data_IF_631641685574
#
_entry.id   IF_631641685574
#
_cell.length_a   1.000
_cell.length_b   1.000
_cell.length_c   1.000
_cell.angle_alpha   90.00
_cell.angle_beta   90.00
_cell.angle_gamma   90.00
#
_symmetry.space_group_name_H-M   'P 1'
#
loop_
_entity.id
_entity.type
_entity.pdbx_description
1 polymer ?
#
# COMPACT_ATOMS: atom_id res chain seq x y z
N UNK A 1 -12.74 9.85 -33.48
CA UNK A 1 -11.19 9.88 -32.19
C UNK A 1 -13.01 9.85 -31.00
N UNK A 2 -12.83 8.33 -30.40
CA UNK A 2 -13.95 7.91 -29.29
C UNK A 2 -12.98 8.02 -28.36
N UNK A 3 -12.96 9.16 -27.62
CA UNK A 3 -12.58 9.28 -25.64
C UNK A 3 -13.53 8.63 -25.23
N UNK A 4 -13.21 6.93 -24.81
CA UNK A 4 -13.55 6.91 -23.65
C UNK A 4 -13.41 7.20 -22.44
N UNK A 5 -14.45 7.83 -21.43
CA UNK A 5 -13.90 7.99 -20.31
C UNK A 5 -14.66 6.85 -19.17
N UNK A 6 -13.91 5.72 -18.65
CA UNK A 6 -13.80 4.72 -17.84
C UNK A 6 -14.80 5.45 -16.40
N UNK A 7 -15.66 5.69 -16.48
CA UNK A 7 -16.32 5.59 -15.09
C UNK A 7 -16.62 4.50 -13.79
N UNK A 8 -14.72 5.03 -13.48
CA UNK A 8 -14.79 4.51 -12.31
C UNK A 8 -15.67 3.84 -11.56
N UNK A 9 -16.59 3.22 -11.46
CA UNK A 9 -17.42 2.61 -10.41
C UNK A 9 -17.37 2.67 -8.87
N UNK A 10 -16.98 3.95 -8.15
CA UNK A 10 -16.88 4.17 -7.03
C UNK A 10 -17.46 2.91 -6.11
N UNK A 11 -18.77 2.59 -6.34
CA UNK A 11 -19.59 1.47 -5.75
C UNK A 11 -18.56 0.02 -5.72
N UNK A 12 -17.89 -0.67 -7.01
CA UNK A 12 -16.88 -1.67 -6.52
C UNK A 12 -15.25 -1.23 -6.21
N UNK A 13 -15.09 -0.13 -6.14
CA UNK A 13 -13.96 0.11 -5.40
C UNK A 13 -14.55 0.61 -3.90
N UNK A 14 -15.90 0.83 -3.15
CA UNK A 14 -15.91 0.76 -1.71
C UNK A 14 -16.05 -0.79 -1.24
N UNK A 15 -17.06 -1.69 -2.27
CA UNK A 15 -16.93 -3.16 -1.67
C UNK A 15 -15.55 -3.49 -2.49
N UNK A 16 -14.52 -3.17 -2.88
CA UNK A 16 -13.64 -3.98 -2.62
C UNK A 16 -12.61 -3.79 -1.06
N UNK A 17 -12.94 -2.54 -1.21
CA UNK A 17 -11.90 -2.03 0.22
C UNK A 17 -12.83 -2.46 1.30
N UNK A 18 -14.23 -2.26 1.27
CA UNK A 18 -15.10 -2.99 2.09
C UNK A 18 -14.66 -4.21 2.60
N UNK A 19 -14.60 -5.52 1.30
CA UNK A 19 -14.16 -6.54 1.43
C UNK A 19 -12.60 -6.72 2.22
N UNK A 20 -12.03 -5.80 2.21
CA UNK A 20 -10.33 -6.08 2.89
C UNK A 20 -10.94 -5.08 4.57
N UNK A 21 -11.75 -4.09 4.40
CA UNK A 21 -11.80 -3.54 5.72
C UNK A 21 -13.17 -5.01 6.77
N UNK A 22 -14.27 -5.64 6.12
CA UNK A 22 -14.34 -6.82 6.88
C UNK A 22 -13.92 -8.09 7.08
N UNK A 23 -12.51 -8.19 6.08
CA UNK A 23 -11.87 -9.57 6.96
C UNK A 23 -10.64 -9.05 7.76
N UNK A 24 -10.73 -7.74 7.92
CA UNK A 24 -10.31 -7.62 9.65
C UNK A 24 -11.18 -7.65 10.66
N UNK A 25 -12.39 -7.98 10.76
CA UNK A 25 -13.41 -8.14 11.52
C UNK A 25 -13.72 -9.39 12.54
N UNK A 26 -12.91 -10.15 13.07
CA UNK A 26 -13.01 -11.27 13.77
C UNK A 26 -11.90 -11.80 14.50
N UNK A 27 -11.90 -11.30 15.78
CA UNK A 27 -11.86 -12.40 16.85
C UNK A 27 -10.53 -13.06 17.32
N UNK A 28 -10.20 -13.04 18.47
CA UNK A 28 -9.19 -12.96 19.95
C UNK A 28 -8.22 -14.02 19.66
N UNK A 29 -7.08 -13.77 20.68
CA UNK A 29 -6.27 -13.75 21.95
C UNK A 29 -5.53 -15.01 22.10
N UNK A 30 -4.46 -15.33 22.53
CA UNK A 30 -4.06 -15.32 23.82
C UNK A 30 -1.76 -15.45 23.81
N UNK A 31 -1.60 -14.56 24.65
CA UNK A 31 -0.55 -15.32 25.59
C UNK A 31 0.80 -15.14 24.78
N UNK A 32 1.81 -14.46 24.81
CA UNK A 32 3.05 -14.41 26.12
C UNK A 32 4.33 -15.19 25.12
N UNK A 33 5.32 -14.98 25.03
CA UNK A 33 6.49 -15.08 24.96
C UNK A 33 7.72 -14.41 24.21
N UNK A 34 8.84 -13.58 25.03
CA UNK A 34 9.54 -12.73 24.21
C UNK A 34 10.49 -13.36 23.84
N UNK A 35 11.17 -12.89 22.60
CA UNK A 35 12.71 -13.35 22.33
C UNK A 35 13.08 -12.28 21.63
N UNK A 36 14.22 -11.51 22.12
CA UNK A 36 14.95 -10.35 21.42
C UNK A 36 15.59 -10.89 20.04
N UNK A 37 14.14 -10.35 19.23
CA UNK A 37 14.61 -9.59 17.75
C UNK A 37 14.90 -8.44 17.70
N UNK A 38 16.08 -8.22 16.87
CA UNK A 38 16.48 -6.58 17.24
C UNK A 38 15.43 -6.13 16.25
N UNK A 39 14.21 -5.91 16.71
CA UNK A 39 13.26 -4.85 15.76
C UNK A 39 13.85 -3.74 15.00
N UNK A 40 13.71 -3.72 13.85
CA UNK A 40 14.19 -2.46 12.75
C UNK A 40 12.66 -1.48 13.53
N UNK A 41 13.10 -0.30 13.76
CA UNK A 41 11.95 0.18 14.29
C UNK A 41 10.83 0.44 13.19
N UNK A 42 9.89 0.37 13.61
CA UNK A 42 8.88 0.71 12.41
C UNK A 42 8.74 1.87 11.71
N UNK A 43 8.85 2.50 10.33
CA UNK A 43 9.29 3.48 9.72
C UNK A 43 8.13 4.11 10.00
N UNK A 44 8.35 6.06 10.28
CA UNK A 44 7.26 6.99 11.11
C UNK A 44 6.56 7.19 10.13
N UNK A 45 5.09 7.42 10.06
CA UNK A 45 4.17 7.96 8.99
C UNK A 45 3.64 9.29 9.40
N UNK A 46 4.43 9.80 10.19
CA UNK A 46 3.68 11.24 10.63
C UNK A 46 2.83 12.02 10.24
N UNK A 47 3.28 12.06 8.87
CA UNK A 47 2.35 12.94 7.89
C UNK A 47 2.15 12.48 6.28
N UNK A 48 1.30 12.97 5.84
CA UNK A 48 1.03 12.36 4.29
C UNK A 48 2.58 12.00 3.63
N UNK A 49 3.35 13.47 3.79
CA UNK A 49 4.63 12.96 3.26
C UNK A 49 5.44 11.83 3.72
N UNK A 50 5.38 11.93 4.34
CA UNK A 50 6.34 10.52 5.22
C UNK A 50 5.66 9.24 4.47
N UNK A 51 4.54 8.89 4.41
CA UNK A 51 4.07 7.84 3.55
C UNK A 51 3.99 7.98 2.25
N UNK A 52 3.90 8.80 1.38
CA UNK A 52 4.28 8.91 0.43
C UNK A 52 5.71 8.74 0.37
N UNK A 53 6.11 9.12 0.31
CA UNK A 53 8.02 8.75 0.94
C UNK A 53 7.91 7.31 1.05
N UNK A 54 7.44 6.30 1.89
CA UNK A 54 7.49 5.19 2.26
C UNK A 54 7.37 4.45 0.96
N UNK A 55 6.31 4.74 0.11
CA UNK A 55 5.72 3.61 -0.72
C UNK A 55 6.80 4.78 -2.42
N UNK A 56 7.28 5.69 -2.60
CA UNK A 56 8.17 6.02 -3.35
C UNK A 56 9.46 5.15 -2.78
N UNK A 57 10.23 4.52 -1.42
CA UNK A 57 11.06 3.75 -1.40
C UNK A 57 11.37 2.48 -1.73
N UNK A 58 10.26 2.10 -2.06
CA UNK A 58 9.86 0.65 -2.83
C UNK A 58 9.64 0.64 -4.12
N UNK A 59 10.00 2.34 -5.03
CA UNK A 59 9.59 2.24 -6.14
C UNK A 59 8.63 2.50 -6.81
N UNK A 60 7.39 2.85 -5.93
CA UNK A 60 5.50 3.06 -6.51
C UNK A 60 5.64 4.77 -6.37
N UNK A 61 4.94 5.03 -7.61
CA UNK A 61 4.81 6.93 -8.32
C UNK A 61 2.92 6.18 -7.21
N UNK A 62 2.40 7.40 -6.62
CA UNK A 62 1.37 7.39 -6.21
C UNK A 62 0.80 8.78 -6.07
N UNK A 63 -0.54 8.61 -5.69
CA UNK A 63 -1.45 10.10 -5.74
C UNK A 63 -0.62 11.21 -4.60
N UNK A 64 -0.45 12.04 -4.74
CA UNK A 64 0.28 13.13 -3.55
C UNK A 64 -0.69 13.03 -2.70
N UNK A 65 -1.94 12.62 -2.47
CA UNK A 65 -3.35 12.48 -1.42
C UNK A 65 -3.31 11.14 -1.29
N UNK A 66 -4.39 10.22 -0.26
CA UNK A 66 -4.85 9.23 0.03
C UNK A 66 -6.19 9.72 -0.99
N UNK A 67 -6.75 8.73 -1.65
CA UNK A 67 -7.82 8.66 -2.60
C UNK A 67 -9.08 8.10 -1.04
N UNK A 68 -8.49 7.39 0.19
CA UNK A 68 -9.51 7.04 1.49
C UNK A 68 -8.51 7.19 2.52
N UNK A 69 -8.76 7.20 3.67
CA UNK A 69 -8.81 7.48 4.84
C UNK A 69 -9.70 7.12 5.78
N UNK A 70 -9.43 5.90 6.26
CA UNK A 70 -10.12 5.41 7.47
C UNK A 70 -9.91 4.99 8.60
N UNK A 71 -10.59 5.16 9.82
CA UNK A 71 -9.71 4.40 10.74
C UNK A 71 -10.34 2.69 10.86
N UNK A 72 -9.61 1.66 10.84
CA UNK A 72 -9.97 0.15 11.13
C UNK A 72 -9.56 -0.33 12.08
N UNK A 73 -10.50 -0.79 13.02
CA UNK A 73 -10.12 -1.94 14.04
C UNK A 73 -9.43 -3.11 13.86
N UNK A 74 -8.24 -3.41 14.30
CA UNK A 74 -7.54 -5.28 13.96
C UNK A 74 -8.22 -6.08 14.58
N UNK A 75 -8.27 -6.94 14.07
CA UNK A 75 -9.00 -8.16 14.73
C UNK A 75 -8.59 -8.21 16.36
N UNK A 76 -9.66 -9.11 17.53
CA UNK A 76 -9.21 -9.05 18.58
C UNK A 76 -8.60 -10.51 18.90
N UNK A 77 -9.27 -11.73 17.63
CA UNK A 77 -9.81 -13.25 17.42
C UNK A 77 -8.61 -13.65 15.93
N UNK A 78 -8.19 -14.81 15.87
CA UNK A 78 -7.09 -15.16 14.81
C UNK A 78 -8.55 -15.30 13.81
N UNK A 79 -8.70 -15.40 12.64
CA UNK A 79 -9.40 -15.68 11.29
C UNK A 79 -8.03 -16.29 10.26
N UNK A 80 -8.83 -17.46 9.60
CA UNK A 80 -8.07 -17.87 8.57
C UNK A 80 -7.33 -16.46 7.70
N UNK A 81 -8.35 -15.92 7.34
CA UNK A 81 -7.93 -14.31 6.61
C UNK A 81 -7.24 -13.62 6.83
N UNK A 82 -7.73 -13.17 8.26
CA UNK A 82 -6.33 -12.87 9.02
C UNK A 82 -5.23 -13.45 9.14
N UNK A 83 -4.87 -14.61 9.59
CA UNK A 83 -3.38 -15.65 9.86
C UNK A 83 -2.80 -15.02 8.23
N UNK A 84 -3.63 -15.61 6.96
CA UNK A 84 -2.81 -15.31 5.81
C UNK A 84 -2.56 -13.21 5.37
N UNK A 85 -3.16 -13.01 5.83
CA UNK A 85 -2.84 -10.99 5.97
C UNK A 85 -1.67 -10.62 6.60
N UNK A 86 -1.74 -11.67 7.81
CA UNK A 86 -0.27 -10.84 8.58
C UNK A 86 0.86 -11.97 8.20
N UNK A 87 0.50 -13.10 7.72
CA UNK A 87 1.52 -13.97 6.98
C UNK A 87 2.47 -13.14 5.68
N UNK A 88 1.67 -11.92 5.18
CA UNK A 88 1.86 -11.17 4.34
C UNK A 88 2.62 -10.25 4.87
N UNK A 89 2.00 -9.83 6.16
CA UNK A 89 2.73 -8.60 6.48
C UNK A 89 4.08 -9.30 7.11
N UNK A 90 4.20 -10.36 7.90
CA UNK A 90 5.71 -11.22 8.25
C UNK A 90 6.65 -10.88 7.32
N UNK A 91 5.94 -11.29 6.33
CA UNK A 91 7.16 -11.36 4.85
C UNK A 91 7.74 -10.16 4.40
N UNK A 92 6.95 -9.06 5.02
CA UNK A 92 7.70 -7.58 4.89
C UNK A 92 8.35 -7.13 6.43
N UNK A 93 8.34 -7.73 7.14
CA UNK A 93 8.65 -7.39 8.21
C UNK A 93 8.23 -6.74 9.15
N UNK A 94 6.79 -6.70 8.84
CA UNK A 94 5.76 -6.42 9.92
C UNK A 94 4.94 -7.30 10.94
N UNK A 95 4.55 -7.16 11.95
CA UNK A 95 3.60 -8.18 12.22
C UNK A 95 2.36 -7.29 12.87
N UNK A 96 1.42 -8.04 12.77
CA UNK A 96 -0.09 -7.10 13.24
C UNK A 96 -0.20 -7.41 14.78
N UNK A 97 0.26 -9.03 15.17
CA UNK A 97 -0.31 -9.54 16.09
C UNK A 97 -0.50 -8.28 17.26
N UNK A 98 0.65 -7.62 17.59
CA UNK A 98 0.90 -6.92 18.72
C UNK A 98 -0.34 -5.70 18.74
N UNK A 99 -1.06 -5.38 17.66
CA UNK A 99 -2.45 -4.31 17.37
C UNK A 99 -3.90 -4.94 17.52
N UNK A 100 -3.81 -6.24 17.78
CA UNK A 100 -5.71 -7.30 18.07
C UNK A 100 -5.89 -6.33 18.90
N UNK A 101 -6.91 -5.69 18.24
CA UNK A 101 -7.93 -4.85 19.45
C UNK A 101 -7.70 -3.37 19.27
N UNK A 102 -6.83 -3.12 18.51
CA UNK A 102 -6.55 -1.81 18.64
C UNK A 102 -6.91 -1.33 17.45
N UNK A 103 -7.12 0.39 17.28
CA UNK A 103 -7.66 0.86 16.22
C UNK A 103 -6.76 1.51 15.56
N UNK A 104 -6.18 1.33 14.43
CA UNK A 104 -5.34 1.75 13.14
C UNK A 104 -5.83 3.03 12.14
N UNK A 105 -5.02 3.40 11.39
CA UNK A 105 -5.52 4.18 10.82
C UNK A 105 -5.27 3.68 9.19
N UNK A 106 -6.19 3.73 8.51
CA UNK A 106 -6.04 2.93 6.74
C UNK A 106 -6.17 3.96 5.85
N UNK A 107 -4.90 4.29 5.29
CA UNK A 107 -4.62 5.24 4.44
C UNK A 107 -4.62 4.46 2.88
N UNK A 108 -5.13 4.96 1.73
CA UNK A 108 -5.42 4.17 0.27
C UNK A 108 -4.31 5.26 -0.57
N UNK A 109 -3.69 5.09 -1.35
CA UNK A 109 -3.03 5.55 -2.24
C UNK A 109 -3.29 4.99 -3.89
N UNK A 110 -3.90 5.75 -4.95
CA UNK A 110 -3.91 5.20 -6.07
C UNK A 110 -2.79 4.90 -6.85
N UNK A 111 -2.01 4.19 -6.96
CA UNK A 111 -0.79 3.71 -8.00
C UNK A 111 -1.15 4.22 -9.48
N UNK A 112 -0.11 4.99 -9.61
CA UNK A 112 0.59 4.91 -11.29
C UNK A 112 1.51 4.83 -11.92
N UNK A 113 2.35 3.77 -11.39
CA UNK A 113 3.17 3.15 -12.78
C UNK A 113 3.19 1.46 -11.90
N UNK A 114 1.70 1.28 -11.72
CA UNK A 114 1.63 -0.61 -12.10
C UNK A 114 1.83 -1.12 -13.19
N UNK A 115 2.85 -2.14 -13.29
CA UNK A 115 3.09 -2.78 -14.97
C UNK A 115 1.70 -3.27 -15.21
N UNK A 116 1.39 -2.88 -16.56
CA UNK A 116 0.71 -3.99 -17.05
C UNK A 116 -0.80 -3.60 -16.06
N UNK A 117 -1.09 -2.91 -15.48
CA UNK A 117 -2.72 -2.33 -15.13
C UNK A 117 -3.27 -2.20 -15.89
N UNK A 118 -4.62 -2.80 -15.61
CA UNK A 118 -5.83 -2.50 -16.82
C UNK A 118 -7.00 -2.08 -15.96
N UNK A 119 -6.60 -2.25 -14.64
CA UNK A 119 -7.61 -1.94 -13.66
C UNK A 119 -6.84 -0.88 -12.48
N UNK A 120 -7.41 0.17 -11.83
CA UNK A 120 -6.94 0.60 -10.87
C UNK A 120 -6.05 -0.20 -9.63
N UNK A 121 -5.17 0.08 -9.21
CA UNK A 121 -4.22 -0.58 -8.13
C UNK A 121 -3.99 0.23 -7.39
N UNK A 122 -4.10 -0.14 -6.05
CA UNK A 122 -3.91 0.88 -4.83
C UNK A 122 -2.82 -0.22 -3.91
N UNK A 123 -2.20 0.93 -3.16
CA UNK A 123 -1.80 0.63 -2.08
C UNK A 123 -2.00 0.90 -0.96
N UNK A 124 -2.53 0.11 0.35
CA UNK A 124 -2.81 0.46 1.57
C UNK A 124 -1.86 0.39 2.32
N UNK A 125 -1.59 1.46 3.35
CA UNK A 125 -0.80 1.85 4.41
C UNK A 125 -1.49 1.83 5.77
N UNK A 126 -1.14 0.83 6.72
CA UNK A 126 -2.07 0.89 8.08
C UNK A 126 -0.83 1.99 9.17
N UNK A 127 -1.49 2.60 9.98
CA UNK A 127 -0.69 3.37 10.35
C UNK A 127 -1.73 3.74 12.13
N UNK A 128 -0.51 3.01 13.12
CA UNK A 128 -0.56 2.88 14.45
C UNK A 128 0.26 3.78 14.98
N UNK A 129 -0.51 5.08 15.44
CA UNK A 129 0.63 6.35 16.58
C UNK A 129 1.59 6.24 16.36
N UNK A 130 1.48 6.91 14.54
CA UNK A 130 2.43 7.19 13.46
C UNK A 130 3.39 6.17 13.11
N UNK A 131 3.24 5.62 13.36
CA UNK A 131 4.28 4.25 12.80
C UNK A 131 3.64 3.27 11.70
N UNK A 132 4.00 2.72 10.98
CA UNK A 132 3.75 2.23 9.82
C UNK A 132 3.59 1.30 10.25
N UNK A 133 2.65 0.07 10.49
CA UNK A 133 2.12 -1.39 11.38
C UNK A 133 2.09 -2.37 10.26
N UNK A 134 1.84 -1.97 8.93
CA UNK A 134 1.52 -3.38 7.58
C UNK A 134 0.87 -2.44 6.55
N UNK A 135 0.66 -3.15 5.56
CA UNK A 135 -0.01 -2.74 4.40
C UNK A 135 0.10 -3.68 3.34
N UNK A 136 -0.45 -3.18 2.03
CA UNK A 136 -0.68 -3.98 0.97
C UNK A 136 -0.73 -2.96 -0.47
N UNK A 137 -0.32 -3.77 -1.34
CA UNK A 137 -0.70 -3.38 -3.00
C UNK A 137 -1.99 -4.25 -3.43
N UNK A 138 -2.95 -3.52 -3.80
CA UNK A 138 -4.07 -4.55 -4.38
C UNK A 138 -4.70 -4.08 -5.77
N UNK A 139 -4.03 -4.90 -6.22
CA UNK A 139 -4.74 -4.92 -8.20
C UNK A 139 -6.32 -4.98 -7.78
N UNK A 140 -6.91 -4.26 -8.33
CA UNK A 140 -8.33 -4.36 -8.69
C UNK A 140 -9.29 -5.21 -9.80
N UNK A 141 -8.44 -5.58 -10.74
CA UNK A 141 -8.62 -6.52 -11.70
C UNK A 141 -9.26 -7.58 -11.07
N UNK A 142 -10.07 -8.45 -12.20
CA UNK A 142 -11.08 -9.51 -12.10
C UNK A 142 -9.53 -11.01 -11.01
N UNK A 143 -8.59 -10.96 -11.79
CA UNK A 143 -7.52 -11.31 -11.68
C UNK A 143 -6.57 -11.05 -10.63
N UNK A 144 -6.75 -9.93 -10.09
CA UNK A 144 -6.25 -8.99 -8.97
C UNK A 144 -5.56 -9.97 -8.10
N UNK A 145 -4.40 -9.20 -7.39
CA UNK A 145 -3.67 -9.90 -6.20
C UNK A 145 -3.51 -8.83 -5.13
N UNK A 146 -3.80 -9.13 -3.97
CA UNK A 146 -3.28 -8.17 -2.88
C UNK A 146 -1.68 -9.11 -2.43
N UNK A 147 -0.37 -8.31 -2.23
CA UNK A 147 0.70 -8.61 -2.35
C UNK A 147 1.39 -7.25 -1.36
N UNK A 148 2.59 -7.67 -1.03
CA UNK A 148 3.44 -6.82 -0.29
C UNK A 148 3.91 -5.45 -1.27
N UNK A 149 4.61 -4.80 -0.25
CA UNK A 149 5.03 -3.49 -1.09
C UNK A 149 6.42 -3.41 -2.35
N UNK A 150 6.92 -4.59 -1.68
CA UNK A 150 7.90 -4.86 -3.18
C UNK A 150 7.39 -4.90 -4.72
N UNK A 151 8.14 -4.62 -5.65
CA UNK A 151 7.60 -3.86 -6.99
C UNK A 151 7.93 -5.37 -7.76
N UNK A 152 7.16 -5.72 -8.61
CA UNK A 152 7.24 -7.31 -9.28
C UNK A 152 8.90 -7.50 -9.77
N UNK A 153 9.19 -8.08 -9.88
CA UNK A 153 10.80 -8.37 -10.61
C UNK A 153 10.41 -8.02 -12.34
N UNK A 154 9.40 -8.46 -12.81
CA UNK A 154 9.08 -8.07 -13.74
C UNK A 154 8.47 -6.48 -14.38
N UNK A 155 8.71 -5.28 -13.16
CA UNK A 155 8.61 -4.22 -13.28
C UNK A 155 9.47 -3.00 -13.71
N UNK A 156 9.49 -3.28 -14.86
CA UNK A 156 10.08 -2.21 -15.90
C UNK A 156 10.34 -0.67 -14.94
N UNK A 157 10.98 -0.11 -14.32
CA UNK A 157 10.78 1.42 -13.81
C UNK A 157 10.58 2.11 -15.18
N UNK A 158 9.66 3.06 -15.11
CA UNK A 158 9.56 3.94 -16.19
C UNK A 158 10.47 4.49 -16.44
N UNK A 159 11.16 4.55 -17.77
CA UNK A 159 12.43 5.72 -17.99
C UNK A 159 12.43 6.76 -17.73
N UNK A 160 13.25 7.08 -16.68
CA UNK A 160 13.61 8.37 -15.90
C UNK A 160 13.90 9.32 -17.15
N UNK A 161 12.95 9.96 -18.10
CA UNK A 161 13.73 10.69 -19.45
C UNK A 161 14.14 11.83 -18.92
N UNK A 162 15.39 12.15 -18.34
CA UNK A 162 16.12 13.52 -18.29
C UNK A 162 16.15 14.03 -19.69
N UNK A 163 15.96 15.10 -19.49
CA UNK A 163 16.06 16.11 -20.75
C UNK A 163 17.24 16.24 -20.88
N UNK A 164 17.94 15.77 -22.02
CA UNK A 164 19.00 16.49 -22.66
C UNK A 164 18.78 18.02 -23.12
N UNK A 165 19.12 18.51 -22.37
CA UNK A 165 19.35 20.12 -22.69
C UNK A 165 20.53 20.29 -23.41
N UNK A 166 20.37 20.35 -24.63
CA UNK A 166 21.36 20.37 -26.31
C UNK A 166 21.33 21.85 -25.86
N UNK A 167 22.43 22.51 -25.58
CA UNK A 167 23.14 23.68 -26.10
C UNK A 167 23.76 23.39 -27.29
N UNK A 168 22.96 24.06 -28.15
CA UNK A 168 23.14 24.46 -29.59
C UNK A 168 24.09 26.16 -29.87
N UNK A 169 25.25 25.50 -29.60
CA UNK A 169 26.59 26.74 -29.96
C UNK A 169 26.22 27.07 -31.44
N UNK A 170 25.22 28.45 -31.58
CA UNK A 170 25.51 28.79 -32.57
C UNK A 170 26.85 29.64 -33.08
N UNK A 171 28.26 29.27 -33.69
CA UNK A 171 29.38 30.37 -33.85
C UNK A 171 28.78 30.89 -35.43
N UNK A 172 29.02 32.36 -35.08
CA UNK A 172 28.92 32.87 -36.01
C UNK A 172 30.25 33.56 -36.55
N UNK A 173 30.81 33.16 -37.73
CA UNK A 173 32.05 33.98 -38.07
C UNK A 173 31.34 35.48 -38.83
#
# INVERSE_FOLDING_TARGET
MMVMTAKVDMKKIAIILGVIAALIIGAIVILGGGDDSTATAAPMASNNDARVKFLKDFGWDVASSPVQTSQVRSPEESSEVYTRYNTLQKSQGFDLTPYAGKNAMRFVYKINNYPGATEPVYATILVYKNQIIGGDITDTSAKGQIRGFKMPENATPPATTVPTDSAEKTSSQ
#
